data_IF_989695970566
#
_entry.id   IF_989695970566
#
_cell.length_a   1.000
_cell.length_b   1.000
_cell.length_c   1.000
_cell.angle_alpha   90.00
_cell.angle_beta   90.00
_cell.angle_gamma   90.00
#
_symmetry.space_group_name_H-M   'P 1'
#
loop_
_entity.id
_entity.type
_entity.pdbx_description
1 polymer ?
#
# COMPACT_ATOMS: atom_id res chain seq x y z
N UNK A 1 22.75 27.69 32.33
CA UNK A 1 21.95 26.96 33.01
C UNK A 1 20.93 26.66 31.14
N UNK A 2 21.06 25.63 31.25
CA UNK A 2 19.97 25.22 29.60
C UNK A 2 18.87 24.99 29.97
N UNK A 3 17.50 25.70 29.78
CA UNK A 3 16.18 24.99 29.69
C UNK A 3 16.45 23.55 29.26
N UNK A 4 15.55 22.59 29.59
CA UNK A 4 15.52 21.02 28.82
C UNK A 4 14.54 21.35 27.70
N UNK A 5 14.57 21.36 26.29
CA UNK A 5 13.57 21.45 25.21
C UNK A 5 12.58 20.41 25.65
N UNK A 6 11.48 21.84 25.36
CA UNK A 6 10.12 21.40 25.61
C UNK A 6 9.92 19.76 24.65
N UNK A 7 9.75 18.84 25.51
CA UNK A 7 9.64 17.43 25.45
C UNK A 7 8.36 17.03 24.28
N UNK A 8 8.24 17.16 23.12
CA UNK A 8 7.49 17.39 22.08
C UNK A 8 6.53 16.26 22.48
N UNK A 9 5.34 16.52 22.85
CA UNK A 9 3.99 15.73 22.88
C UNK A 9 3.81 14.97 21.69
N UNK A 10 3.77 13.76 22.17
CA UNK A 10 3.20 12.44 20.87
C UNK A 10 2.17 12.72 20.17
N UNK A 11 2.14 12.85 18.65
CA UNK A 11 0.98 12.77 18.42
C UNK A 11 0.40 11.27 18.51
N UNK A 12 -1.48 11.50 18.31
CA UNK A 12 -1.99 10.58 18.86
C UNK A 12 -1.70 9.15 17.79
N UNK A 13 -1.39 9.54 16.34
CA UNK A 13 -1.01 8.50 15.64
C UNK A 13 0.49 7.97 16.21
N UNK A 14 1.21 8.40 16.83
CA UNK A 14 2.63 7.80 17.30
C UNK A 14 2.16 6.56 18.30
N UNK A 15 0.90 6.75 19.17
CA UNK A 15 0.01 6.18 20.13
C UNK A 15 -0.63 5.14 19.30
N UNK A 16 -1.19 5.33 18.80
CA UNK A 16 -1.87 4.27 18.29
C UNK A 16 -0.79 3.18 17.13
N UNK A 17 -0.02 3.65 16.79
CA UNK A 17 0.94 2.42 16.10
C UNK A 17 1.69 1.96 17.13
N UNK A 18 2.05 2.35 17.83
CA UNK A 18 2.82 1.90 18.84
C UNK A 18 2.27 0.96 19.35
N UNK A 19 1.25 0.69 19.74
CA UNK A 19 0.61 -0.19 20.40
C UNK A 19 0.07 -1.46 19.77
N UNK A 20 -0.11 -1.38 18.50
CA UNK A 20 -0.38 -1.92 17.57
C UNK A 20 -0.10 -3.43 17.56
N UNK A 21 1.71 -3.33 17.65
CA UNK A 21 1.93 -4.92 17.69
C UNK A 21 1.29 -5.62 19.13
N UNK A 22 1.74 -5.00 20.03
CA UNK A 22 1.33 -5.51 21.13
C UNK A 22 -0.25 -5.99 21.25
N UNK A 23 -1.16 -5.18 20.69
CA UNK A 23 -2.50 -5.36 20.09
C UNK A 23 -2.66 -6.86 19.56
N UNK A 24 -1.97 -6.87 18.50
CA UNK A 24 -1.90 -8.22 18.16
C UNK A 24 -1.61 -9.08 18.67
N UNK A 25 -0.64 -9.43 19.33
CA UNK A 25 0.14 -10.32 20.58
C UNK A 25 -1.51 -10.74 21.86
N UNK A 26 -1.41 -9.77 21.80
CA UNK A 26 -3.07 -9.63 23.31
C UNK A 26 -4.06 -10.39 22.60
N UNK A 27 -3.93 -10.19 21.37
CA UNK A 27 -5.51 -10.80 20.63
C UNK A 27 -5.06 -12.03 19.82
N UNK A 28 -4.21 -12.10 19.10
CA UNK A 28 -3.62 -13.58 18.47
C UNK A 28 -2.28 -13.66 18.91
N UNK A 29 -2.03 -14.63 20.22
CA UNK A 29 -0.24 -14.57 20.08
C UNK A 29 -0.34 -15.81 19.00
N UNK A 30 -1.05 -16.27 18.37
CA UNK A 30 -0.76 -17.84 16.99
C UNK A 30 -0.37 -16.98 15.80
N UNK A 31 -0.66 -15.61 15.31
CA UNK A 31 -0.78 -14.85 14.02
C UNK A 31 0.69 -14.11 14.88
N UNK A 32 0.90 -13.70 15.90
CA UNK A 32 2.04 -12.51 16.49
C UNK A 32 3.08 -13.63 16.02
N UNK A 33 3.04 -15.12 16.62
CA UNK A 33 4.42 -15.57 16.72
C UNK A 33 4.99 -16.10 15.31
N UNK A 34 4.05 -16.55 14.72
CA UNK A 34 3.96 -16.40 13.17
C UNK A 34 4.81 -15.46 12.50
N UNK A 35 4.53 -14.35 12.48
CA UNK A 35 4.99 -12.99 11.59
C UNK A 35 6.40 -13.04 12.56
N UNK A 36 6.94 -13.21 14.10
CA UNK A 36 8.14 -12.99 14.00
C UNK A 36 8.62 -13.83 13.39
N UNK A 37 8.60 -15.48 13.51
CA UNK A 37 9.11 -16.70 12.80
C UNK A 37 10.01 -15.93 11.56
N UNK A 38 8.78 -15.40 10.68
CA UNK A 38 9.01 -14.86 9.17
C UNK A 38 10.05 -13.77 9.04
N UNK A 39 9.92 -12.51 10.39
CA UNK A 39 10.84 -11.70 10.49
C UNK A 39 12.16 -11.84 10.58
N UNK A 40 12.66 -12.91 11.69
CA UNK A 40 13.69 -14.23 11.21
C UNK A 40 13.86 -14.37 10.47
N UNK A 41 12.99 -15.46 9.34
CA UNK A 41 13.41 -16.22 8.23
C UNK A 41 14.09 -15.13 7.70
N UNK A 42 13.16 -13.72 7.37
CA UNK A 42 13.66 -13.05 6.26
C UNK A 42 15.04 -12.12 6.36
N UNK A 43 15.49 -11.96 7.37
CA UNK A 43 16.68 -12.20 8.12
C UNK A 43 18.04 -12.78 7.89
N UNK A 44 17.67 -14.08 8.25
CA UNK A 44 18.69 -15.39 7.80
C UNK A 44 18.18 -16.05 6.57
N UNK A 45 17.78 -15.27 5.46
CA UNK A 45 17.58 -15.69 4.26
C UNK A 45 18.32 -14.75 2.99
N UNK A 46 18.96 -15.64 2.29
CA UNK A 46 19.57 -15.24 1.26
C UNK A 46 18.13 -15.22 0.00
N UNK A 47 17.39 -14.11 -0.32
CA UNK A 47 16.06 -14.30 -1.15
C UNK A 47 16.87 -13.80 -2.54
N UNK A 48 16.47 -15.12 -3.09
CA UNK A 48 16.36 -14.89 -4.92
C UNK A 48 15.68 -15.18 -5.70
N UNK A 49 13.99 -15.07 -5.11
CA UNK A 49 13.20 -14.77 -6.08
C UNK A 49 12.94 -13.39 -6.40
N UNK A 50 13.34 -13.32 -7.87
CA UNK A 50 13.65 -11.92 -8.71
C UNK A 50 12.32 -10.74 -8.44
N UNK A 51 11.31 -11.67 -8.32
CA UNK A 51 9.98 -10.61 -7.98
C UNK A 51 9.82 -10.19 -6.48
N UNK A 52 10.34 -10.55 -5.59
CA UNK A 52 10.05 -10.47 -4.45
C UNK A 52 10.77 -9.23 -3.98
N UNK A 53 10.55 -8.13 -2.65
CA UNK A 53 11.30 -7.41 -1.83
C UNK A 53 11.05 -7.10 -0.62
N UNK A 54 11.41 -6.15 -0.39
CA UNK A 54 11.42 -5.68 1.32
C UNK A 54 10.99 -4.53 0.68
N UNK A 55 10.07 -4.35 1.74
CA UNK A 55 9.08 -2.84 2.11
C UNK A 55 9.84 -2.00 2.67
N UNK A 56 9.99 -0.40 2.56
CA UNK A 56 10.40 -0.02 4.03
C UNK A 56 9.73 0.43 5.30
N UNK A 57 10.00 0.81 6.00
CA UNK A 57 8.98 0.52 7.09
C UNK A 57 8.25 1.59 7.08
N UNK A 58 8.77 2.88 6.56
CA UNK A 58 7.52 3.93 6.05
C UNK A 58 6.31 3.59 5.11
N UNK A 59 6.62 3.05 4.22
CA UNK A 59 5.63 2.15 3.13
C UNK A 59 4.51 1.52 4.11
N UNK A 60 5.26 0.69 5.28
CA UNK A 60 4.38 -0.32 6.09
C UNK A 60 3.51 0.63 6.70
N UNK A 61 4.33 1.62 7.41
CA UNK A 61 3.62 2.31 8.31
C UNK A 61 2.62 3.13 7.88
N UNK A 62 2.20 3.81 6.71
CA UNK A 62 1.17 3.65 5.70
C UNK A 62 -0.07 2.48 5.74
N UNK A 63 1.07 1.79 4.90
CA UNK A 63 -0.48 0.43 4.69
C UNK A 63 -1.09 0.27 5.95
N UNK A 64 -0.11 -0.07 7.35
CA UNK A 64 -1.04 -0.39 8.33
C UNK A 64 -1.92 0.91 9.12
N UNK A 65 -2.20 2.00 8.58
CA UNK A 65 -2.23 3.42 9.11
C UNK A 65 -4.08 3.43 9.12
N UNK A 66 -4.42 4.70 9.93
CA UNK A 66 -6.21 4.80 9.93
C UNK A 66 -6.41 4.95 8.71
N UNK A 67 -5.81 5.05 7.44
CA UNK A 67 -6.72 5.33 6.22
C UNK A 67 -6.89 3.44 5.88
N UNK A 68 -6.86 2.88 6.12
CA UNK A 68 -7.54 1.24 6.24
C UNK A 68 -8.97 1.37 6.01
N UNK A 69 -9.57 2.40 7.10
CA UNK A 69 -10.71 2.28 8.15
C UNK A 69 -11.68 3.27 7.42
N UNK A 70 -11.08 3.64 5.93
CA UNK A 70 -11.90 4.58 4.95
C UNK A 70 -12.11 4.22 4.17
N UNK A 71 -13.89 4.00 3.48
CA UNK A 71 -14.30 3.65 2.05
C UNK A 71 -14.38 4.95 1.19
N UNK A 72 -13.44 4.70 0.09
CA UNK A 72 -13.28 6.04 -0.80
C UNK A 72 -13.46 6.01 -2.35
N UNK A 73 -14.71 5.25 -2.94
CA UNK A 73 -15.22 4.54 -4.13
C UNK A 73 -15.45 6.04 -4.83
N UNK A 74 -15.22 5.97 -6.07
CA UNK A 74 -15.11 7.34 -6.92
C UNK A 74 -13.71 7.49 -6.86
N UNK A 75 -13.56 9.11 -7.45
CA UNK A 75 -12.03 9.48 -7.85
C UNK A 75 -12.00 10.46 -7.22
N UNK A 76 -10.98 11.32 -7.08
CA UNK A 76 -10.72 13.02 -6.06
C UNK A 76 -11.27 13.49 -7.09
N UNK A 77 -12.12 14.21 -5.76
CA UNK A 77 -13.72 15.30 -6.60
C UNK A 77 -14.69 14.92 -7.00
N UNK A 78 -14.80 13.60 -7.13
CA UNK A 78 -15.98 12.48 -7.70
C UNK A 78 -16.50 11.51 -6.58
N UNK A 79 -16.48 11.68 -5.19
CA UNK A 79 -16.65 10.47 -4.50
C UNK A 79 -17.87 10.45 -4.46
N UNK A 80 -18.32 8.98 -3.96
CA UNK A 80 -19.58 8.41 -3.41
C UNK A 80 -20.15 8.73 -2.30
N UNK A 81 -19.29 8.93 -1.24
CA UNK A 81 -19.37 9.00 -0.01
C UNK A 81 -18.70 10.31 0.41
N UNK A 82 -19.00 10.74 1.31
CA UNK A 82 -18.39 12.55 1.94
C UNK A 82 -17.13 11.65 3.01
N UNK A 83 -16.74 12.92 3.68
CA UNK A 83 -15.51 12.76 4.73
C UNK A 83 -14.02 12.23 3.98
N UNK A 84 -13.99 12.37 2.69
CA UNK A 84 -12.72 11.55 1.89
C UNK A 84 -11.35 12.98 1.96
N UNK A 85 -11.89 14.56 2.40
CA UNK A 85 -10.87 15.67 2.01
C UNK A 85 -9.66 15.51 2.28
N UNK A 86 -9.60 14.42 3.71
CA UNK A 86 -8.22 14.25 4.01
C UNK A 86 -7.35 12.98 2.93
N UNK A 87 -7.89 11.85 2.57
CA UNK A 87 -7.82 10.88 1.89
C UNK A 87 -7.70 10.93 0.33
N UNK A 88 -8.11 12.40 -0.47
CA UNK A 88 -8.70 12.22 -1.72
C UNK A 88 -6.59 13.31 -1.49
N UNK A 89 -6.43 13.81 -0.41
CA UNK A 89 -5.05 14.23 -0.54
C UNK A 89 -4.14 13.41 -0.76
N UNK A 90 -3.75 12.26 -0.19
CA UNK A 90 -3.26 11.02 -0.32
C UNK A 90 -3.61 10.21 -1.62
N UNK A 91 -4.39 10.14 -2.69
CA UNK A 91 -4.76 9.65 -3.64
C UNK A 91 -3.85 10.52 -4.94
N UNK A 92 -4.31 12.07 -4.57
CA UNK A 92 -3.84 13.01 -5.36
C UNK A 92 -2.15 13.38 -5.43
N UNK A 93 -1.48 12.99 -4.00
CA UNK A 93 -0.64 13.11 -4.10
C UNK A 93 0.44 11.52 -4.58
N UNK A 94 -0.30 10.44 -4.68
CA UNK A 94 0.31 9.34 -5.37
C UNK A 94 0.29 9.18 -6.53
N UNK A 95 -0.98 9.81 -7.30
CA UNK A 95 -0.64 10.55 -9.10
C UNK A 95 0.01 11.38 -9.26
N UNK A 96 0.36 12.22 -8.82
CA UNK A 96 1.43 13.26 -9.29
C UNK A 96 3.29 13.02 -8.82
N UNK A 97 3.02 11.70 -7.79
CA UNK A 97 4.38 11.54 -7.97
C UNK A 97 4.52 9.69 -9.05
N UNK A 98 3.59 9.08 -9.30
CA UNK A 98 3.58 8.16 -10.25
C UNK A 98 3.95 9.03 -11.95
N UNK A 99 3.08 9.51 -11.89
CA UNK A 99 3.10 10.49 -13.25
C UNK A 99 4.96 11.22 -12.92
N UNK A 100 5.22 12.05 -12.69
CA UNK A 100 6.64 12.43 -12.15
C UNK A 100 7.61 11.29 -12.30
N UNK A 101 7.47 10.08 -11.85
CA UNK A 101 8.91 8.80 -11.15
C UNK A 101 8.91 8.82 -13.23
N UNK A 102 7.62 8.40 -13.75
CA UNK A 102 7.77 7.64 -14.97
C UNK A 102 7.21 8.22 -16.07
N UNK A 103 7.10 9.50 -16.26
CA UNK A 103 6.80 10.90 -17.49
C UNK A 103 5.26 10.40 -17.95
N UNK A 104 4.61 10.15 -17.43
CA UNK A 104 3.62 9.73 -17.54
C UNK A 104 2.46 11.17 -17.72
N UNK A 105 1.46 10.96 -19.40
CA UNK A 105 0.58 12.04 -18.98
C UNK A 105 -0.75 11.77 -17.49
N UNK A 106 -0.95 10.31 -17.59
CA UNK A 106 -1.95 10.09 -16.61
C UNK A 106 -1.64 9.16 -15.88
N UNK A 107 -2.42 8.93 -14.49
CA UNK A 107 -1.97 7.68 -13.44
C UNK A 107 -3.41 7.13 -12.64
N UNK A 108 -3.46 6.11 -12.73
CA UNK A 108 -4.46 5.42 -11.97
C UNK A 108 -3.68 4.88 -10.65
N UNK A 109 -3.74 4.76 -9.63
CA UNK A 109 -3.23 4.17 -8.40
C UNK A 109 -4.55 3.27 -7.49
N UNK A 110 -5.24 3.18 -8.37
CA UNK A 110 -6.50 2.35 -7.48
C UNK A 110 -6.67 0.85 -7.49
N UNK A 111 -6.14 0.45 -8.74
CA UNK A 111 -5.48 -0.95 -9.32
C UNK A 111 -4.88 -1.92 -7.64
N UNK A 112 -5.57 -2.74 -7.14
CA UNK A 112 -5.31 -3.20 -6.10
C UNK A 112 -4.12 -5.12 -6.32
N UNK A 113 -3.24 -4.80 -7.55
CA UNK A 113 -2.39 -5.59 -8.07
C UNK A 113 -2.39 -5.42 -9.48
N UNK A 114 -0.94 -5.99 -10.14
CA UNK A 114 -0.86 -6.15 -11.44
C UNK A 114 -1.81 -6.65 -12.10
N UNK A 115 -2.16 -8.18 -11.42
CA UNK A 115 -3.37 -8.15 -12.13
C UNK A 115 -4.70 -7.56 -12.75
N UNK A 116 -5.72 -6.88 -11.66
CA UNK A 116 -6.09 -6.16 -11.47
C UNK A 116 -6.22 -4.50 -12.43
N UNK A 117 -5.31 -4.26 -12.73
CA UNK A 117 -4.51 -3.62 -13.21
C UNK A 117 -4.76 -3.70 -14.97
N UNK A 118 -4.32 -4.93 -14.77
CA UNK A 118 -4.21 -5.54 -16.41
C UNK A 118 -5.87 -5.45 -16.92
N UNK A 119 -6.73 -5.86 -15.78
CA UNK A 119 -8.07 -6.21 -16.15
C UNK A 119 -8.70 -4.84 -16.55
N UNK A 120 -8.25 -4.06 -15.85
CA UNK A 120 -9.30 -2.52 -15.92
C UNK A 120 -8.75 -2.04 -17.44
N UNK A 121 -7.83 -2.68 -17.84
CA UNK A 121 -6.79 -1.75 -19.15
C UNK A 121 -7.56 -3.20 -20.36
N UNK A 122 -7.89 -4.24 -20.06
CA UNK A 122 -8.58 -5.00 -21.23
C UNK A 122 -10.23 -4.43 -21.34
N UNK A 123 -10.98 -4.39 -19.96
CA UNK A 123 -12.17 -4.65 -19.93
C UNK A 123 -12.38 -2.81 -21.05
N UNK A 124 -11.56 -1.54 -20.28
CA UNK A 124 -11.50 -0.65 -20.80
C UNK A 124 -11.83 -0.47 -22.36
N UNK A 125 -10.89 -1.47 -23.28
CA UNK A 125 -10.51 -1.05 -24.45
C UNK A 125 -10.56 -2.00 -25.39
N UNK A 126 -11.35 -3.29 -25.01
CA UNK A 126 -11.53 -4.48 -25.82
C UNK A 126 -13.32 -4.90 -25.55
N UNK A 127 -13.94 -5.40 -26.30
CA UNK A 127 -15.28 -6.26 -26.60
C UNK A 127 -14.97 -7.50 -26.28
N UNK A 128 -16.05 -8.42 -25.83
CA UNK A 128 -16.53 -9.95 -25.74
C UNK A 128 -16.18 -10.38 -27.16
N UNK A 129 -14.90 -11.12 -27.22
CA UNK A 129 -14.45 -11.95 -28.01
C UNK A 129 -13.31 -11.34 -29.01
N UNK A 130 -12.55 -9.87 -28.73
CA UNK A 130 -11.51 -9.87 -29.18
C UNK A 130 -10.35 -10.39 -28.68
N UNK A 131 -9.52 -10.43 -29.75
CA UNK A 131 -7.91 -11.26 -28.82
C UNK A 131 -6.95 -10.73 -28.91
N UNK A 132 -6.55 -10.74 -27.82
CA UNK A 132 -4.90 -10.42 -26.93
C UNK A 132 -3.80 -11.17 -27.69
N UNK A 133 -2.97 -10.86 -27.53
CA UNK A 133 -1.60 -11.72 -28.39
C UNK A 133 -0.44 -11.23 -27.06
N UNK A 134 -0.10 -12.44 -26.27
CA UNK A 134 0.58 -12.53 -25.09
C UNK A 134 2.12 -13.45 -25.22
N UNK A 135 2.48 -13.03 -24.75
CA UNK A 135 3.86 -14.41 -24.26
C UNK A 135 3.42 -15.10 -23.60
N UNK A 136 3.52 -16.86 -24.56
CA UNK A 136 3.50 -17.89 -23.27
C UNK A 136 4.04 -18.14 -22.38
N UNK A 137 3.47 -18.69 -21.36
CA UNK A 137 4.48 -18.73 -20.09
C UNK A 137 4.98 -19.70 -20.07
N UNK A 138 5.67 -20.75 -20.66
CA UNK A 138 6.45 -21.70 -20.82
C UNK A 138 7.79 -20.97 -21.34
N UNK A 139 7.79 -19.52 -21.87
CA UNK A 139 8.25 -18.42 -23.10
C UNK A 139 8.43 -17.42 -21.79
N UNK A 140 8.17 -17.44 -20.75
CA UNK A 140 8.69 -16.19 -19.55
C UNK A 140 7.30 -15.21 -19.69
N UNK A 141 6.13 -15.69 -19.50
CA UNK A 141 4.76 -14.74 -19.90
C UNK A 141 4.11 -14.44 -18.79
#
# INVERSE_FOLDING_TARGET
MDEPAAGQRRSAGDIYHEAAWSALRESDEQVHALIEREYERLGDTLQLIAAENQCSQAVLAALGSVIQNKTTEGFVGARYHGGCEVVDGVEWLACERAKAAFGAQYANVQPHSGTSANQIVMTAVLDRGDRVLSLSMDQGG
#
